data_IF_166236211587
#
_entry.id   IF_166236211587
#
_cell.length_a   1.000
_cell.length_b   1.000
_cell.length_c   1.000
_cell.angle_alpha   90.00
_cell.angle_beta   90.00
_cell.angle_gamma   90.00
#
_symmetry.space_group_name_H-M   'P 1'
#
loop_
_entity.id
_entity.type
_entity.pdbx_description
1 polymer ?
#
# COMPACT_ATOMS: atom_id res chain seq x y z
N UNK A 1 4.92 -1.95 -24.29
CA UNK A 1 3.78 -0.95 -23.92
C UNK A 1 3.69 -1.08 -22.73
N UNK A 2 4.21 0.47 -22.17
CA UNK A 2 3.80 0.87 -20.50
C UNK A 2 2.45 1.16 -20.63
N UNK A 3 2.38 1.10 -19.14
CA UNK A 3 0.97 1.56 -18.68
C UNK A 3 1.02 2.68 -17.90
N UNK A 4 0.14 3.90 -17.79
CA UNK A 4 0.08 4.79 -17.27
C UNK A 4 -0.09 4.41 -15.60
N UNK A 5 0.90 5.29 -14.83
CA UNK A 5 0.60 4.99 -13.43
C UNK A 5 -0.49 4.72 -12.26
N UNK A 6 -1.17 5.68 -13.30
CA UNK A 6 -2.75 5.82 -12.53
C UNK A 6 -3.76 4.37 -12.79
N UNK A 7 -3.32 3.50 -13.17
CA UNK A 7 -3.73 2.19 -13.95
C UNK A 7 -2.88 1.02 -13.26
N UNK A 8 -1.82 1.20 -12.56
CA UNK A 8 -0.87 0.31 -11.39
C UNK A 8 -1.89 -0.05 -10.17
N UNK A 9 -2.40 -1.21 -10.05
CA UNK A 9 -2.93 -1.19 -8.74
C UNK A 9 -1.81 -1.38 -7.68
N UNK A 10 -0.40 -1.67 -8.06
CA UNK A 10 0.16 -1.57 -6.34
C UNK A 10 0.71 -0.34 -6.32
N UNK A 11 0.33 0.84 -7.32
CA UNK A 11 0.88 2.42 -7.05
C UNK A 11 -0.35 2.46 -5.95
N UNK A 12 -1.59 2.31 -6.05
CA UNK A 12 -2.80 2.84 -5.21
C UNK A 12 -2.72 1.77 -4.06
N UNK A 13 -2.87 0.50 -3.87
CA UNK A 13 -2.47 0.22 -2.84
C UNK A 13 -1.59 0.71 -1.62
N UNK A 14 -0.28 0.84 -2.29
CA UNK A 14 0.78 1.77 -1.65
C UNK A 14 0.49 3.14 -0.89
N UNK A 15 -0.10 3.93 -1.96
CA UNK A 15 -0.85 5.25 -1.49
C UNK A 15 -1.77 5.22 -0.78
N UNK A 16 -2.90 4.16 -0.45
CA UNK A 16 -3.93 3.82 0.78
C UNK A 16 -3.27 4.05 1.65
N UNK A 17 -1.93 2.69 1.82
CA UNK A 17 -1.20 2.41 3.07
C UNK A 17 -0.44 3.58 3.62
N UNK A 18 0.07 4.67 2.53
CA UNK A 18 0.38 6.01 3.04
C UNK A 18 -0.29 6.81 3.36
N UNK A 19 -1.73 6.67 3.14
CA UNK A 19 -2.73 7.89 3.69
C UNK A 19 -3.33 7.13 4.86
N UNK A 20 -3.56 5.71 4.94
CA UNK A 20 -3.65 5.22 6.75
C UNK A 20 -2.22 5.52 7.60
N UNK A 21 -1.33 5.08 7.18
CA UNK A 21 0.14 5.67 8.27
C UNK A 21 -0.30 7.22 8.62
N UNK A 22 0.03 7.86 7.44
CA UNK A 22 -0.03 9.48 7.66
C UNK A 22 -1.61 9.55 8.92
N UNK A 23 -2.91 9.68 8.85
CA UNK A 23 -4.01 9.95 9.78
C UNK A 23 -3.32 8.91 10.62
N UNK A 24 -2.93 7.77 11.22
CA UNK A 24 -2.52 7.10 12.61
C UNK A 24 -1.35 8.04 13.23
N UNK A 25 -0.35 8.75 12.04
CA UNK A 25 0.59 9.59 12.64
C UNK A 25 0.21 10.79 13.06
N UNK A 26 -1.22 11.48 12.34
CA UNK A 26 -1.99 12.87 13.25
C UNK A 26 -2.28 12.41 14.54
N UNK A 27 -2.50 10.87 14.58
CA UNK A 27 -3.44 10.65 16.07
C UNK A 27 -2.05 10.47 17.13
N UNK A 28 -1.16 10.56 16.71
CA UNK A 28 0.12 10.26 17.69
C UNK A 28 0.40 8.94 17.30
N UNK A 29 -0.39 8.54 16.60
CA UNK A 29 0.67 6.94 17.15
C UNK A 29 -0.14 5.63 17.69
N UNK A 30 -1.67 6.52 18.65
CA UNK A 30 -1.98 5.69 19.75
C UNK A 30 -2.96 4.40 19.45
N UNK A 31 -2.82 4.29 18.09
CA UNK A 31 -3.29 3.15 17.39
C UNK A 31 -2.41 1.76 17.56
N UNK A 32 -0.98 2.08 17.12
CA UNK A 32 -0.11 1.68 17.32
C UNK A 32 0.56 0.82 18.69
N UNK A 33 -0.10 1.75 19.84
CA UNK A 33 0.17 1.03 21.41
C UNK A 33 -0.65 0.37 21.57
N UNK A 34 -1.86 1.07 21.08
CA UNK A 34 -3.14 0.37 22.15
C UNK A 34 -3.25 -0.95 21.31
N UNK A 35 -2.89 -0.84 20.06
CA UNK A 35 -3.45 -2.26 19.32
C UNK A 35 -2.31 -2.56 18.51
N UNK A 36 -0.90 -2.80 18.81
CA UNK A 36 -0.35 -3.20 17.87
C UNK A 36 -0.17 -4.79 16.69
N UNK A 37 -0.99 -5.64 17.41
CA UNK A 37 -1.62 -6.91 16.88
C UNK A 37 -2.82 -5.94 15.23
N UNK A 38 -3.11 -5.46 15.68
CA UNK A 38 -3.81 -4.65 14.39
C UNK A 38 -3.10 -4.03 12.99
N UNK A 39 -1.81 -3.64 14.03
CA UNK A 39 -0.81 -2.49 13.07
C UNK A 39 0.06 -4.19 12.04
N UNK A 40 0.23 -5.02 12.95
CA UNK A 40 0.72 -6.51 12.51
C UNK A 40 0.49 -7.36 11.50
N UNK A 41 -1.35 -7.47 11.84
CA UNK A 41 -1.97 -7.62 10.25
C UNK A 41 -2.02 -6.85 9.80
N UNK A 42 -2.24 -5.59 9.87
CA UNK A 42 -2.53 -4.42 8.45
C UNK A 42 -0.94 -4.58 7.59
N UNK A 43 0.63 -4.84 8.13
CA UNK A 43 1.51 -4.84 7.55
C UNK A 43 1.14 -6.38 6.90
N UNK A 44 0.83 -7.72 7.61
CA UNK A 44 0.80 -8.52 7.04
C UNK A 44 -0.03 -8.74 5.66
N UNK A 45 -1.18 -7.98 6.23
CA UNK A 45 -2.28 -8.02 4.61
C UNK A 45 -1.29 -7.16 3.48
N UNK A 46 -0.95 -6.01 3.47
CA UNK A 46 -0.14 -5.13 2.86
C UNK A 46 1.12 -5.82 2.41
N UNK A 47 1.86 -6.78 2.84
CA UNK A 47 2.76 -7.97 2.32
C UNK A 47 2.19 -8.65 1.28
N UNK A 48 1.23 -9.19 1.67
CA UNK A 48 0.52 -10.65 1.25
C UNK A 48 -0.17 -10.22 -0.70
N UNK A 49 -0.95 -8.84 -0.41
CA UNK A 49 -1.23 -8.26 -1.49
C UNK A 49 -0.21 -7.70 -2.55
N UNK A 50 1.03 -7.54 -1.51
CA UNK A 50 2.16 -6.96 -2.60
C UNK A 50 2.69 -8.02 -3.41
N UNK A 51 2.97 -9.16 -2.89
CA UNK A 51 3.08 -10.56 -3.49
C UNK A 51 2.26 -11.00 -4.56
N UNK A 52 0.29 -11.23 -4.20
CA UNK A 52 0.16 -10.99 -5.10
C UNK A 52 -0.06 -10.41 -6.75
N UNK A 53 0.40 -8.75 -6.62
CA UNK A 53 0.16 -7.86 -7.34
C UNK A 53 1.82 -8.31 -8.37
N UNK A 54 2.54 -8.39 -7.49
CA UNK A 54 4.07 -9.55 -7.88
C UNK A 54 3.71 -10.20 -9.50
N UNK A 55 2.93 -11.21 -8.99
CA UNK A 55 2.61 -12.43 -10.12
C UNK A 55 1.48 -11.86 -11.13
N UNK A 56 0.62 -11.07 -10.74
CA UNK A 56 -0.45 -10.49 -11.64
C UNK A 56 -0.02 -9.09 -12.86
N UNK A 57 1.30 -8.44 -11.81
CA UNK A 57 1.83 -7.28 -12.88
C UNK A 57 2.98 -7.12 -13.76
N UNK A 58 2.62 -7.49 -14.79
CA UNK A 58 3.24 -7.98 -15.98
C UNK A 58 4.00 -6.56 -17.17
N UNK A 59 3.47 -5.36 -16.48
CA UNK A 59 3.68 -4.44 -17.42
C UNK A 59 4.42 -3.45 -16.68
N UNK A 60 5.76 -2.89 -17.40
CA UNK A 60 6.32 -1.59 -16.34
C UNK A 60 5.59 -0.04 -16.67
N UNK A 61 5.32 0.73 -15.89
CA UNK A 61 4.58 1.63 -15.19
C UNK A 61 5.66 3.29 -15.98
N UNK A 62 4.36 4.22 -16.71
CA UNK A 62 5.46 5.35 -16.85
C UNK A 62 4.64 6.29 -15.85
N UNK A 63 5.30 7.34 -16.08
CA UNK A 63 4.57 8.54 -15.51
C UNK A 63 4.41 9.77 -16.75
N UNK A 64 5.00 9.06 -17.74
CA UNK A 64 4.62 10.29 -19.14
C UNK A 64 3.29 9.40 -19.57
N UNK A 65 2.12 9.88 -20.21
CA UNK A 65 1.03 9.19 -21.17
C UNK A 65 1.10 9.27 -22.55
#
# INVERSE_FOLDING_TARGET
MSKPVTKSKTFWVNACVLLVAGVVGMQNCEVVVNYPELVTYFVGIVGAVNVVLRFLTNSPVTLVE
#
